data_IF_615360915864
#
_entry.id   IF_615360915864
#
_cell.length_a   1.000
_cell.length_b   1.000
_cell.length_c   1.000
_cell.angle_alpha   90.00
_cell.angle_beta   90.00
_cell.angle_gamma   90.00
#
_symmetry.space_group_name_H-M   'P 1'
#
loop_
_entity.id
_entity.type
_entity.pdbx_description
1 polymer ?
#
# COMPACT_ATOMS: atom_id res chain seq x y z
N UNK A 1 -36.29 -8.63 -3.40
CA UNK A 1 -35.61 -9.23 -3.67
C UNK A 1 -35.34 -9.43 -5.85
N UNK A 2 -36.99 -9.46 -5.84
CA UNK A 2 -37.44 -9.59 -7.20
C UNK A 2 -36.13 -8.72 -8.41
N UNK A 3 -35.46 -7.30 -7.49
CA UNK A 3 -35.05 -6.42 -8.61
C UNK A 3 -33.44 -6.79 -8.97
N UNK A 4 -32.65 -7.76 -7.93
CA UNK A 4 -31.66 -8.23 -8.23
C UNK A 4 -32.02 -9.34 -9.15
N UNK A 5 -32.59 -10.34 -9.08
CA UNK A 5 -32.98 -11.88 -10.14
C UNK A 5 -33.00 -11.35 -11.53
N UNK A 6 -34.22 -10.36 -11.33
CA UNK A 6 -33.92 -9.49 -12.77
C UNK A 6 -33.09 -8.89 -13.58
N UNK A 7 -32.15 -8.26 -12.90
CA UNK A 7 -31.17 -7.72 -13.43
C UNK A 7 -30.10 -8.72 -13.69
N UNK A 8 -30.15 -10.37 -13.33
CA UNK A 8 -28.92 -11.08 -13.37
C UNK A 8 -29.66 -11.64 -14.62
N UNK A 9 -30.95 -12.36 -14.58
CA UNK A 9 -31.47 -12.82 -15.64
C UNK A 9 -30.90 -11.86 -16.99
N UNK A 10 -31.11 -11.11 -17.54
CA UNK A 10 -31.17 -9.88 -18.29
C UNK A 10 -29.57 -10.16 -18.45
N UNK A 11 -28.87 -10.35 -17.82
CA UNK A 11 -27.02 -10.47 -17.63
C UNK A 11 -26.67 -11.78 -18.73
N UNK A 12 -27.10 -12.83 -18.11
CA UNK A 12 -27.23 -14.37 -18.85
C UNK A 12 -27.48 -14.32 -20.06
N UNK A 13 -28.62 -13.56 -20.60
CA UNK A 13 -29.07 -13.25 -21.84
C UNK A 13 -28.05 -12.41 -22.48
N UNK A 14 -27.20 -11.59 -22.36
CA UNK A 14 -26.26 -10.82 -23.23
C UNK A 14 -24.97 -11.91 -24.12
N UNK A 15 -25.13 -12.03 -25.51
CA UNK A 15 -24.30 -12.67 -25.86
C UNK A 15 -22.87 -12.18 -25.47
N UNK A 16 -22.21 -13.06 -25.91
CA UNK A 16 -20.20 -13.42 -25.22
C UNK A 16 -19.78 -11.97 -26.01
N UNK A 17 -19.92 -11.76 -27.32
CA UNK A 17 -19.60 -10.40 -28.13
C UNK A 17 -19.45 -9.17 -27.77
N UNK A 18 -20.99 -8.69 -26.81
CA UNK A 18 -21.39 -7.67 -25.94
C UNK A 18 -20.63 -7.25 -24.63
N UNK A 19 -20.29 -8.45 -24.54
CA UNK A 19 -19.59 -8.39 -22.72
C UNK A 19 -18.56 -7.26 -22.54
N UNK A 20 -18.90 -6.97 -21.57
CA UNK A 20 -17.72 -5.94 -21.57
C UNK A 20 -16.08 -6.30 -21.37
N UNK A 21 -14.72 -6.27 -22.22
CA UNK A 21 -13.76 -6.41 -21.50
C UNK A 21 -13.37 -6.50 -20.61
N UNK A 22 -12.94 -7.61 -19.95
CA UNK A 22 -12.37 -7.54 -18.77
C UNK A 22 -11.51 -6.76 -18.15
N UNK A 23 -11.17 -5.87 -17.73
CA UNK A 23 -11.13 -4.79 -17.11
C UNK A 23 -9.52 -5.42 -16.31
N UNK A 24 -8.30 -6.19 -17.08
CA UNK A 24 -7.26 -6.27 -16.56
C UNK A 24 -6.61 -5.22 -15.83
N UNK A 25 -6.55 -5.20 -14.51
CA UNK A 25 -6.26 -4.69 -13.49
C UNK A 25 -4.76 -4.11 -13.90
N UNK A 26 -4.22 -2.97 -13.73
CA UNK A 26 -2.60 -2.41 -14.45
C UNK A 26 -1.72 -3.81 -14.14
N UNK A 27 -1.45 -4.37 -14.75
CA UNK A 27 -0.23 -5.27 -14.79
C UNK A 27 1.28 -4.11 -13.75
N UNK A 28 1.46 -4.59 -12.57
CA UNK A 28 2.20 -3.81 -11.57
C UNK A 28 3.70 -4.56 -11.92
N UNK A 29 4.49 -3.78 -11.86
CA UNK A 29 5.94 -3.71 -12.34
C UNK A 29 6.68 -4.36 -10.93
N UNK A 30 6.81 -5.84 -10.72
CA UNK A 30 7.50 -6.96 -9.45
C UNK A 30 8.06 -5.98 -8.90
N UNK A 31 8.83 -4.50 -8.87
CA UNK A 31 9.04 -3.55 -8.19
C UNK A 31 8.42 -2.90 -7.18
N UNK A 32 6.92 -2.94 -7.27
CA UNK A 32 6.23 -2.26 -6.48
C UNK A 32 5.93 -3.51 -5.23
N UNK A 33 5.95 -4.54 -5.64
CA UNK A 33 5.46 -6.15 -4.80
C UNK A 33 6.74 -6.02 -3.89
N UNK A 34 7.64 -5.78 -4.06
CA UNK A 34 9.34 -5.34 -3.38
C UNK A 34 9.13 -4.53 -2.71
N UNK A 35 9.31 -3.30 -2.57
CA UNK A 35 8.90 -2.14 -2.13
C UNK A 35 7.69 -2.12 -0.99
N UNK A 36 6.44 -2.36 -1.41
CA UNK A 36 5.16 -2.47 -0.57
C UNK A 36 5.83 -3.65 0.75
N UNK A 37 6.06 -4.76 0.22
CA UNK A 37 6.49 -5.18 1.02
C UNK A 37 8.08 -4.99 2.43
N UNK A 38 8.63 -4.67 1.86
CA UNK A 38 9.58 -3.51 2.43
C UNK A 38 9.09 -2.47 3.63
N UNK A 39 8.06 -1.69 2.76
CA UNK A 39 7.22 -0.52 3.56
C UNK A 39 6.37 -1.08 4.45
N UNK A 40 5.62 -2.41 3.80
CA UNK A 40 5.05 -3.02 5.31
C UNK A 40 5.86 -3.65 6.48
N UNK A 41 6.86 -4.42 6.30
CA UNK A 41 8.05 -4.19 7.71
C UNK A 41 8.23 -2.98 8.44
N UNK A 42 8.65 -2.22 7.49
CA UNK A 42 8.60 -0.47 8.23
C UNK A 42 7.54 0.40 8.99
N UNK A 43 6.63 0.14 8.30
CA UNK A 43 5.00 0.12 9.01
C UNK A 43 4.98 -0.39 10.29
N UNK A 44 4.83 -1.82 10.43
CA UNK A 44 4.68 -3.05 11.39
C UNK A 44 5.29 -2.35 12.41
N UNK A 45 7.00 -2.17 12.46
CA UNK A 45 8.24 -2.45 13.12
C UNK A 45 7.27 -0.65 14.09
N UNK A 46 7.18 -0.10 12.77
CA UNK A 46 6.94 1.90 13.29
C UNK A 46 5.00 1.79 14.47
N UNK A 47 4.09 1.10 14.01
CA UNK A 47 3.01 0.85 14.44
C UNK A 47 2.94 0.06 16.00
N UNK A 48 4.24 -0.95 16.04
CA UNK A 48 4.62 -1.71 17.41
C UNK A 48 4.95 -0.77 18.18
N UNK A 49 6.06 0.26 17.82
CA UNK A 49 6.69 1.57 18.69
C UNK A 49 5.63 2.28 19.13
N UNK A 50 4.45 2.47 18.53
CA UNK A 50 3.49 3.29 18.94
C UNK A 50 2.18 2.55 19.35
N UNK A 51 2.36 1.62 19.76
CA UNK A 51 0.91 0.57 20.06
C UNK A 51 0.06 0.84 19.38
N UNK A 52 0.12 0.53 18.04
CA UNK A 52 -0.75 1.29 17.24
C UNK A 52 -1.34 0.12 16.85
N UNK A 53 -2.61 -0.44 15.86
CA UNK A 53 -2.58 -1.49 14.92
C UNK A 53 -2.43 -1.23 13.23
N UNK A 54 -1.51 -2.11 12.72
CA UNK A 54 -1.47 -2.30 11.73
C UNK A 54 -2.19 -1.75 9.96
N UNK A 55 -3.67 -2.55 10.45
CA UNK A 55 -4.67 -2.16 10.05
C UNK A 55 -5.45 -1.29 9.73
N UNK A 56 -4.88 -0.44 10.94
CA UNK A 56 -6.35 0.62 11.33
C UNK A 56 -4.85 1.58 10.49
N UNK A 57 -4.12 1.83 10.53
CA UNK A 57 -2.61 2.45 9.30
C UNK A 57 -2.81 2.51 8.11
N UNK A 58 -2.54 1.69 7.98
CA UNK A 58 -2.96 0.87 6.32
C UNK A 58 -2.87 -0.86 5.95
N UNK A 59 -3.23 -0.77 4.44
CA UNK A 59 -3.43 -2.21 4.48
C UNK A 59 -1.82 -2.21 3.09
N UNK A 60 -2.24 -3.27 2.46
CA UNK A 60 -0.85 -3.58 1.68
C UNK A 60 -1.56 -3.01 0.02
N UNK A 61 -2.83 -2.43 -0.22
CA UNK A 61 -3.23 -1.62 -0.96
C UNK A 61 -2.59 -0.38 -1.12
N UNK A 62 -3.13 0.24 0.20
CA UNK A 62 -2.59 1.68 0.14
C UNK A 62 -0.66 1.63 0.09
N UNK A 63 -0.07 0.89 1.00
CA UNK A 63 1.42 0.33 0.41
C UNK A 63 1.66 0.33 -1.28
N UNK A 64 0.80 0.24 -1.72
CA UNK A 64 1.39 -0.17 -3.56
C UNK A 64 1.07 1.34 -4.11
N UNK A 65 -0.36 1.86 -3.39
CA UNK A 65 -0.75 2.81 -3.94
C UNK A 65 0.23 3.98 -3.74
N UNK A 66 0.76 4.13 -2.67
CA UNK A 66 1.62 5.00 -2.12
C UNK A 66 3.11 4.90 -2.46
N UNK A 67 3.91 3.60 -2.91
CA UNK A 67 5.03 3.43 -3.60
C UNK A 67 4.42 3.56 -5.60
N UNK A 68 3.92 3.55 -5.81
CA UNK A 68 3.47 4.29 -7.06
C UNK A 68 3.44 5.21 -7.45
N UNK A 69 2.76 6.08 -6.57
CA UNK A 69 2.36 7.82 -6.43
C UNK A 69 3.90 8.35 -6.08
N UNK A 70 4.55 7.28 -5.32
CA UNK A 70 5.94 8.61 -4.91
C UNK A 70 6.90 7.82 -5.56
N UNK A 71 7.13 6.93 -6.71
CA UNK A 71 7.96 6.52 -7.35
C UNK A 71 8.36 6.59 -8.91
N UNK A 72 6.62 6.21 -9.66
CA UNK A 72 6.70 6.08 -10.72
C UNK A 72 5.48 7.39 -11.34
N UNK A 73 5.09 7.64 -10.51
CA UNK A 73 3.90 9.31 -10.88
C UNK A 73 5.11 10.73 -10.35
N UNK A 74 4.71 11.57 -11.24
CA UNK A 74 5.37 12.63 -11.13
C UNK A 74 4.67 13.82 -9.71
N UNK A 75 3.71 12.93 -8.71
CA UNK A 75 3.20 13.61 -7.87
C UNK A 75 1.90 14.15 -8.04
N UNK A 76 1.87 14.33 -9.43
CA UNK A 76 0.58 15.25 -9.94
C UNK A 76 -0.59 15.00 -9.58
N UNK A 77 -0.61 13.26 -9.19
CA UNK A 77 -1.82 12.91 -8.82
C UNK A 77 -2.24 12.78 -7.70
N UNK A 78 -4.04 12.37 -7.59
CA UNK A 78 -4.07 12.39 -6.25
C UNK A 78 -3.36 11.75 -5.44
N UNK A 79 -3.48 12.97 -3.99
CA UNK A 79 -2.24 12.32 -2.76
C UNK A 79 -2.86 10.73 -2.44
N UNK A 80 -2.00 9.91 -1.66
CA UNK A 80 -2.72 8.67 -0.80
C UNK A 80 -3.22 8.86 0.31
N UNK A 81 -4.19 8.28 0.62
CA UNK A 81 -4.66 8.75 1.97
C UNK A 81 -3.89 8.15 3.04
N UNK A 82 -2.83 7.20 2.89
CA UNK A 82 -1.53 7.05 3.91
C UNK A 82 -0.65 8.56 4.13
N UNK A 83 -0.95 9.39 3.24
CA UNK A 83 -0.04 10.77 3.10
C UNK A 83 -1.03 11.91 3.77
N UNK A 84 -2.01 11.21 4.44
CA UNK A 84 -3.19 12.57 4.87
C UNK A 84 -3.36 12.42 6.13
N UNK A 85 -3.96 13.41 6.91
CA UNK A 85 -4.10 13.51 8.73
C UNK A 85 -2.87 12.64 9.46
N UNK A 86 -3.46 12.19 10.25
CA UNK A 86 -2.83 11.32 11.55
C UNK A 86 -2.04 10.48 10.71
N UNK A 87 -2.62 9.74 9.74
CA UNK A 87 -1.19 8.80 9.23
C UNK A 87 -0.50 9.25 8.71
N UNK A 88 -0.18 10.47 8.02
CA UNK A 88 1.05 11.14 7.45
C UNK A 88 1.81 11.37 8.71
N UNK A 89 1.38 11.94 10.21
CA UNK A 89 1.94 11.93 11.22
C UNK A 89 2.70 10.72 11.30
N UNK A 90 1.82 9.58 11.74
CA UNK A 90 2.37 8.39 11.82
C UNK A 90 4.00 7.85 11.64
N UNK A 91 3.47 8.27 9.92
CA UNK A 91 4.46 6.97 8.95
C UNK A 91 4.70 7.58 7.50
N UNK A 92 4.36 8.58 7.71
CA UNK A 92 4.48 9.54 6.08
C UNK A 92 5.97 9.68 5.42
N UNK A 93 6.67 10.47 6.96
CA UNK A 93 8.11 10.93 6.51
C UNK A 93 8.83 9.79 6.21
N UNK A 94 8.65 8.84 7.01
CA UNK A 94 9.11 7.80 7.26
C UNK A 94 9.62 6.53 5.96
N UNK A 95 8.51 6.38 6.14
CA UNK A 95 8.07 5.72 4.38
C UNK A 95 8.75 6.29 3.23
N UNK A 96 8.60 7.71 2.97
CA UNK A 96 8.70 8.79 1.94
C UNK A 96 10.39 8.80 1.99
N UNK A 97 11.53 8.23 3.41
CA UNK A 97 13.04 8.42 3.87
C UNK A 97 13.12 7.22 3.00
N UNK A 98 12.57 6.16 3.61
CA UNK A 98 12.75 4.73 2.90
C UNK A 98 12.83 4.27 1.45
N UNK A 99 11.73 4.86 0.60
CA UNK A 99 11.81 4.96 -0.52
C UNK A 99 12.93 5.70 -1.51
N UNK A 100 13.34 6.96 -0.29
CA UNK A 100 14.00 8.08 -1.24
C UNK A 100 15.34 7.75 -0.67
N UNK A 101 15.94 6.54 -0.03
CA UNK A 101 17.16 5.94 0.32
C UNK A 101 17.89 6.73 1.43
N UNK A 102 17.41 7.20 1.96
CA UNK A 102 17.57 7.93 3.39
C UNK A 102 17.73 7.47 4.60
N UNK A 103 17.24 6.16 4.77
CA UNK A 103 17.07 4.83 5.56
C UNK A 103 18.17 4.08 5.58
N UNK A 104 18.66 3.42 6.87
CA UNK A 104 19.06 2.25 6.57
C UNK A 104 18.42 1.40 7.49
N UNK A 105 17.95 0.37 6.51
CA UNK A 105 17.08 -1.15 7.39
C UNK A 105 18.24 -1.76 8.26
N UNK A 106 18.41 -2.19 9.43
CA UNK A 106 19.18 -3.87 9.99
C UNK A 106 18.33 -4.22 10.83
N UNK A 107 18.83 -5.26 10.87
CA UNK A 107 18.14 -6.10 12.42
C UNK A 107 19.52 -5.83 13.23
N UNK A 108 19.00 -5.09 14.29
CA UNK A 108 19.50 -4.66 15.45
C UNK A 108 19.74 -6.07 16.72
N UNK A 109 18.77 -6.61 16.85
CA UNK A 109 18.70 -7.86 17.69
C UNK A 109 17.62 -8.83 17.62
N UNK A 110 17.43 -9.89 16.99
CA UNK A 110 16.91 -10.95 17.06
C UNK A 110 15.78 -11.41 17.89
N UNK A 111 16.22 -11.20 19.13
CA UNK A 111 15.84 -11.53 20.55
C UNK A 111 15.12 -10.56 21.28
N UNK A 112 14.79 -9.33 20.49
CA UNK A 112 14.33 -8.32 20.77
C UNK A 112 12.73 -8.40 20.29
N UNK A 113 12.12 -7.94 21.27
CA UNK A 113 10.35 -7.46 20.73
C UNK A 113 10.45 -6.41 19.12
N UNK A 114 11.25 -5.95 19.47
CA UNK A 114 11.61 -4.96 18.17
C UNK A 114 12.88 -5.18 17.26
N UNK A 115 13.00 -5.92 16.43
CA UNK A 115 14.24 -6.91 16.19
C UNK A 115 14.66 -6.15 15.18
N UNK A 116 14.43 -4.90 14.40
CA UNK A 116 14.81 -3.81 13.75
C UNK A 116 15.29 -2.66 14.29
N UNK A 117 16.36 -2.00 13.44
CA UNK A 117 16.27 -0.52 13.65
C UNK A 117 16.30 0.21 12.32
N UNK A 118 15.81 1.45 12.49
CA UNK A 118 15.98 2.15 11.20
C UNK A 118 16.78 3.46 11.82
N UNK A 119 18.32 3.57 11.09
CA UNK A 119 19.17 4.87 11.06
C UNK A 119 18.89 5.92 9.90
N UNK A 120 18.75 7.04 9.92
CA UNK A 120 18.91 7.66 8.80
C UNK A 120 20.74 7.67 8.03
N UNK A 121 20.81 8.09 7.28
CA UNK A 121 22.14 8.05 6.71
C UNK A 121 22.58 9.53 6.69
N UNK A 122 23.30 9.85 7.60
CA UNK A 122 23.96 11.62 7.84
C UNK A 122 24.76 11.76 6.45
#
# INVERSE_FOLDING_TARGET
>A
AETIVSVVKRALEIPDSELPRKQSGPQHPAQDEVLSRILGLVLANRCQELGLSMSLVATTADLKDFVRWHVFTDRSEERPKLMEGWRSQVCGQLLSDVLNGKMTLRVKNPKSEYPLSFERDE
#
